data_IF_995499826533
#
_entry.id   IF_995499826533
#
_cell.length_a   1.000
_cell.length_b   1.000
_cell.length_c   1.000
_cell.angle_alpha   90.00
_cell.angle_beta   90.00
_cell.angle_gamma   90.00
#
_symmetry.space_group_name_H-M   'P 1'
#
loop_
_entity.id
_entity.type
_entity.pdbx_description
1 polymer ?
#
# COMPACT_ATOMS: atom_id res chain seq x y z
N UNK A 1 21.60 -1.61 -3.64
CA UNK A 1 20.50 -0.33 -3.46
C UNK A 1 21.49 0.00 -2.00
N UNK A 2 21.52 1.36 -2.24
CA UNK A 2 21.77 2.53 -1.60
C UNK A 2 20.65 3.36 -1.29
N UNK A 3 20.83 3.14 0.19
CA UNK A 3 19.43 4.32 0.58
C UNK A 3 19.79 5.98 0.74
N UNK A 4 19.03 6.55 0.53
CA UNK A 4 19.60 8.15 0.95
C UNK A 4 19.27 8.65 2.07
N UNK A 5 19.70 9.13 2.68
CA UNK A 5 19.59 10.13 3.90
C UNK A 5 19.37 11.86 4.10
N UNK A 6 18.46 11.80 4.91
CA UNK A 6 17.96 13.39 5.52
C UNK A 6 18.22 14.93 3.89
N UNK A 7 17.73 15.32 3.98
CA UNK A 7 17.95 16.89 2.91
C UNK A 7 17.59 17.47 3.76
N UNK A 8 18.52 18.39 4.59
CA UNK A 8 17.84 19.62 5.69
C UNK A 8 17.16 20.62 4.80
N UNK A 9 16.42 21.10 5.55
CA UNK A 9 15.09 22.05 5.24
C UNK A 9 15.82 23.91 5.05
N UNK A 10 17.05 23.72 6.01
CA UNK A 10 17.91 25.37 6.49
C UNK A 10 18.98 25.69 5.11
N UNK A 11 19.26 24.53 4.32
CA UNK A 11 20.24 25.22 3.14
C UNK A 11 19.57 25.26 1.83
N UNK A 12 19.43 26.77 1.70
CA UNK A 12 18.89 26.79 -0.34
C UNK A 12 19.89 26.06 -0.99
N UNK A 13 19.71 24.50 -0.89
CA UNK A 13 19.95 23.67 -2.19
C UNK A 13 19.16 23.84 -3.13
N UNK A 14 19.48 24.14 -4.08
CA UNK A 14 18.65 23.36 -5.73
C UNK A 14 18.96 21.15 -5.45
N UNK A 15 17.53 20.98 -5.10
CA UNK A 15 16.97 19.74 -4.57
C UNK A 15 17.32 19.01 -6.02
N UNK A 16 18.49 18.50 -6.14
CA UNK A 16 18.51 17.82 -7.57
C UNK A 16 17.77 16.52 -7.21
N UNK A 17 16.46 16.47 -7.88
CA UNK A 17 15.79 15.20 -7.11
C UNK A 17 15.96 14.26 -8.14
N UNK A 18 16.80 14.28 -9.79
CA UNK A 18 17.22 13.39 -10.28
C UNK A 18 17.99 12.58 -9.98
N UNK A 19 18.98 12.88 -8.64
CA UNK A 19 20.02 11.89 -8.21
C UNK A 19 19.40 11.35 -6.85
N UNK A 20 18.31 11.54 -6.35
CA UNK A 20 17.42 10.45 -5.51
C UNK A 20 17.08 9.43 -5.86
N UNK A 21 16.36 8.98 -6.91
CA UNK A 21 16.27 7.68 -7.68
C UNK A 21 17.22 6.72 -8.42
N UNK A 22 16.74 5.64 -7.86
CA UNK A 22 17.51 4.43 -8.98
C UNK A 22 15.78 4.12 -10.00
N UNK A 23 16.83 3.91 -11.54
CA UNK A 23 15.62 3.77 -12.16
C UNK A 23 15.88 2.13 -12.20
N UNK A 24 14.58 1.98 -12.43
CA UNK A 24 14.17 0.41 -12.53
C UNK A 24 13.24 0.44 -13.79
N UNK A 25 13.83 -0.39 -14.51
CA UNK A 25 13.69 -0.80 -16.27
C UNK A 25 13.29 -2.25 -16.54
N UNK A 26 12.62 -2.32 -17.19
CA UNK A 26 13.19 -3.88 -17.93
C UNK A 26 13.54 -3.87 -19.10
N UNK A 27 14.29 -4.61 -18.58
CA UNK A 27 15.49 -5.31 -20.27
C UNK A 27 14.67 -5.84 -21.33
N UNK A 28 14.57 -4.61 -21.96
CA UNK A 28 13.72 -5.92 -23.19
C UNK A 28 14.90 -6.61 -24.38
N UNK A 29 14.77 -7.92 -24.64
CA UNK A 29 16.05 -8.36 -25.60
C UNK A 29 15.96 -7.83 -26.68
N UNK A 30 14.32 -7.60 -26.90
CA UNK A 30 14.28 -7.04 -28.72
C UNK A 30 13.15 -5.92 -28.62
N UNK A 31 13.82 -4.86 -29.35
CA UNK A 31 12.75 -3.77 -30.23
C UNK A 31 11.19 -3.86 -29.97
N UNK A 32 10.60 -3.26 -28.72
CA UNK A 32 9.38 -2.52 -28.35
C UNK A 32 9.74 -1.54 -27.40
N UNK A 33 8.83 -0.54 -27.82
CA UNK A 33 9.61 1.30 -27.62
C UNK A 33 8.80 1.42 -26.49
N UNK A 34 7.84 0.67 -25.90
CA UNK A 34 7.36 0.84 -24.25
C UNK A 34 7.90 0.92 -22.69
N UNK A 35 9.00 0.43 -22.51
CA UNK A 35 9.54 0.16 -21.87
C UNK A 35 9.11 0.78 -20.28
N UNK A 36 8.28 0.69 -19.50
CA UNK A 36 7.97 1.18 -18.18
C UNK A 36 9.18 1.13 -16.98
N UNK A 37 9.59 2.31 -16.64
CA UNK A 37 10.51 2.78 -16.31
C UNK A 37 9.94 3.45 -14.90
N UNK A 38 10.48 2.73 -13.57
CA UNK A 38 9.58 3.08 -12.23
C UNK A 38 11.24 3.74 -11.91
N UNK A 39 10.85 5.11 -11.74
CA UNK A 39 11.14 5.78 -10.64
C UNK A 39 11.58 5.53 -8.82
N UNK A 40 12.65 4.24 -8.41
CA UNK A 40 12.58 4.23 -6.50
C UNK A 40 13.31 4.97 -6.03
N UNK A 41 12.71 5.91 -5.26
CA UNK A 41 13.42 6.73 -3.88
C UNK A 41 13.60 5.71 -2.79
N UNK A 42 14.80 5.56 -2.64
CA UNK A 42 14.82 4.46 -1.45
C UNK A 42 15.21 5.41 -0.15
N UNK A 43 14.78 5.17 0.98
CA UNK A 43 14.63 6.42 2.17
C UNK A 43 15.16 5.12 3.13
N UNK A 44 16.07 5.80 3.59
CA UNK A 44 16.77 5.32 4.91
C UNK A 44 16.18 4.85 5.65
N UNK A 45 16.72 4.26 6.95
CA UNK A 45 15.67 4.19 8.66
C UNK A 45 16.47 5.30 8.82
N UNK A 46 16.04 6.36 9.22
CA UNK A 46 17.05 7.41 10.76
C UNK A 46 16.67 6.50 11.77
N UNK A 47 18.52 7.22 12.14
CA UNK A 47 18.89 6.77 13.56
C UNK A 47 18.99 8.53 14.25
N UNK A 48 18.92 9.34 14.28
CA UNK A 48 18.53 10.62 14.60
C UNK A 48 17.53 11.86 13.65
N UNK A 49 17.52 12.49 14.67
CA UNK A 49 16.21 13.17 14.24
C UNK A 49 16.62 14.33 12.87
N UNK A 50 17.82 14.49 12.66
CA UNK A 50 18.41 14.98 11.40
C UNK A 50 18.30 14.57 9.95
N UNK A 51 18.35 13.08 10.48
CA UNK A 51 18.32 12.07 9.03
C UNK A 51 16.55 12.17 8.67
N UNK A 52 16.04 12.64 9.62
CA UNK A 52 14.38 12.06 9.35
C UNK A 52 13.71 13.29 8.07
N UNK A 53 12.74 13.26 6.97
CA UNK A 53 12.44 14.06 5.90
C UNK A 53 11.17 14.51 6.68
N UNK A 54 11.26 15.52 5.71
CA UNK A 54 9.83 16.66 6.04
C UNK A 54 8.57 15.63 5.71
N UNK A 55 7.70 16.69 6.21
CA UNK A 55 6.21 15.60 6.19
C UNK A 55 5.81 15.02 4.98
N UNK A 56 5.45 16.14 3.97
CA UNK A 56 5.60 16.83 2.48
C UNK A 56 6.27 16.31 1.56
N UNK A 57 7.38 15.75 2.31
CA UNK A 57 8.64 15.86 1.28
C UNK A 57 8.45 14.49 -0.16
N UNK A 58 7.60 13.33 0.27
CA UNK A 58 7.27 12.43 -0.18
C UNK A 58 6.18 12.73 -1.13
N UNK A 59 5.16 12.87 -0.77
CA UNK A 59 4.12 13.67 -1.23
C UNK A 59 4.15 14.64 -2.26
N UNK A 60 5.05 15.55 -1.88
CA UNK A 60 5.59 16.84 -2.96
C UNK A 60 6.41 16.30 -4.25
N UNK A 61 7.50 15.44 -4.47
CA UNK A 61 8.08 14.55 -5.27
C UNK A 61 7.18 13.40 -5.95
N UNK A 62 6.02 13.34 -5.48
CA UNK A 62 5.40 12.12 -6.62
C UNK A 62 3.96 13.31 -6.81
N UNK A 63 3.66 14.46 -6.18
CA UNK A 63 2.93 15.18 -7.30
C UNK A 63 3.85 15.96 -8.37
N UNK A 64 4.91 16.31 -8.12
CA UNK A 64 5.73 17.05 -8.85
C UNK A 64 5.81 15.98 -10.62
N UNK A 65 6.17 14.29 -10.63
CA UNK A 65 6.17 13.69 -10.97
C UNK A 65 5.09 13.37 -11.90
N UNK A 66 3.88 13.54 -11.55
CA UNK A 66 2.07 13.35 -11.81
C UNK A 66 2.18 14.89 -12.64
N UNK A 67 2.46 15.75 -12.29
CA UNK A 67 2.42 17.27 -12.73
C UNK A 67 2.98 17.54 -14.14
N UNK A 68 3.88 17.38 -14.10
CA UNK A 68 5.36 17.05 -15.53
C UNK A 68 4.44 15.84 -16.60
N UNK A 69 4.07 14.91 -15.74
CA UNK A 69 3.47 13.68 -16.40
C UNK A 69 2.58 14.30 -17.56
N UNK A 70 1.37 15.20 -16.84
CA UNK A 70 0.41 15.63 -17.52
C UNK A 70 0.89 16.67 -18.15
N UNK A 71 1.49 17.72 -18.35
CA UNK A 71 2.26 18.65 -18.98
C UNK A 71 3.56 18.49 -20.14
N UNK A 72 3.67 17.43 -19.96
CA UNK A 72 4.77 16.56 -21.36
C UNK A 72 3.93 15.65 -22.03
N UNK A 73 3.86 16.62 -23.19
CA UNK A 73 3.29 15.71 -24.50
C UNK A 73 3.96 14.37 -25.32
N UNK A 74 4.86 13.81 -24.53
CA UNK A 74 5.47 12.39 -24.64
C UNK A 74 6.95 12.42 -23.82
N UNK A 75 7.31 13.15 -23.12
CA UNK A 75 8.73 12.93 -22.70
C UNK A 75 7.95 12.27 -21.17
N UNK A 76 7.83 11.26 -20.41
CA UNK A 76 7.74 10.68 -19.28
C UNK A 76 9.14 9.99 -18.85
N UNK A 77 9.51 10.60 -18.11
CA UNK A 77 10.80 10.12 -17.20
C UNK A 77 10.75 8.79 -16.27
N UNK A 78 9.70 9.06 -15.65
CA UNK A 78 9.09 7.45 -15.27
C UNK A 78 7.61 7.45 -15.52
N UNK A 79 7.36 6.28 -15.71
CA UNK A 79 5.94 6.11 -15.79
C UNK A 79 4.97 5.89 -14.36
N UNK A 80 5.79 5.84 -13.21
CA UNK A 80 5.36 5.60 -12.12
C UNK A 80 7.08 5.93 -10.87
N UNK A 81 6.47 6.46 -9.98
CA UNK A 81 7.45 7.29 -8.52
C UNK A 81 6.99 5.96 -7.67
N UNK A 82 7.66 5.23 -6.77
CA UNK A 82 7.76 4.34 -5.68
C UNK A 82 8.51 5.23 -4.18
N UNK A 83 8.00 5.05 -3.35
CA UNK A 83 8.94 5.86 -2.10
C UNK A 83 9.21 3.96 -0.88
N UNK A 84 10.02 3.70 -1.32
CA UNK A 84 10.74 2.08 -0.42
C UNK A 84 11.69 2.82 0.72
N UNK A 85 11.01 2.65 1.70
CA UNK A 85 11.57 2.55 3.67
C UNK A 85 12.23 1.63 3.74
N UNK A 86 13.22 1.41 3.78
CA UNK A 86 14.76 1.00 4.25
C UNK A 86 13.80 -0.41 5.42
N UNK A 87 13.49 -0.12 6.17
CA UNK A 87 13.26 -0.80 7.12
C UNK A 87 11.95 -1.74 6.78
N UNK A 88 10.92 -1.34 5.95
CA UNK A 88 10.25 -2.29 5.22
C UNK A 88 11.07 -3.05 4.14
N UNK A 89 11.65 -2.53 3.85
CA UNK A 89 12.84 -3.70 2.66
C UNK A 89 13.52 -4.89 3.52
N UNK A 90 14.03 -3.91 4.39
CA UNK A 90 14.36 -5.10 5.17
C UNK A 90 13.32 -6.13 6.43
N UNK A 91 12.47 -5.83 6.30
CA UNK A 91 11.27 -6.70 7.11
C UNK A 91 10.18 -7.28 6.28
N UNK A 92 9.73 -7.19 4.99
CA UNK A 92 9.29 -7.81 4.00
C UNK A 92 9.61 -7.45 3.21
N UNK A 93 10.89 -8.07 2.88
CA UNK A 93 11.84 -8.46 1.67
C UNK A 93 10.83 -9.08 0.20
N UNK A 94 10.89 -10.21 0.75
CA UNK A 94 10.30 -10.99 -0.28
C UNK A 94 8.73 -10.60 -0.96
N UNK A 95 7.93 -9.77 -0.57
CA UNK A 95 6.72 -9.28 -0.72
C UNK A 95 7.27 -8.50 -1.48
N UNK A 96 8.05 -7.19 -1.06
CA UNK A 96 8.59 -5.45 -1.25
C UNK A 96 9.05 -6.39 -3.13
N UNK A 97 9.88 -6.98 -2.99
CA UNK A 97 10.47 -7.55 -4.12
C UNK A 97 9.56 -8.20 -5.11
N UNK A 98 8.60 -8.87 -5.09
CA UNK A 98 7.74 -9.22 -5.87
C UNK A 98 6.66 -8.62 -5.80
N UNK A 99 6.23 -7.07 -5.97
CA UNK A 99 5.68 -6.01 -5.72
C UNK A 99 6.64 -5.40 -6.92
N UNK A 100 7.79 -5.16 -6.90
CA UNK A 100 8.36 -4.44 -7.70
C UNK A 100 8.50 -5.32 -9.41
N UNK A 101 8.57 -6.23 -9.02
CA UNK A 101 8.81 -6.88 -10.29
C UNK A 101 7.29 -7.37 -11.15
N UNK A 102 6.51 -7.11 -10.15
CA UNK A 102 4.62 -7.49 -10.96
C UNK A 102 4.59 -6.19 -11.38
N UNK A 103 5.19 -4.49 -11.13
CA UNK A 103 5.04 -3.30 -11.18
C UNK A 103 5.92 -3.72 -12.52
N UNK A 104 7.08 -3.93 -13.06
CA UNK A 104 7.93 -3.77 -14.10
C UNK A 104 7.41 -4.76 -15.12
N UNK A 105 6.39 -5.85 -15.29
CA UNK A 105 5.71 -6.28 -15.38
C UNK A 105 6.95 -7.60 -15.97
N UNK A 106 7.63 -7.69 -14.65
CA UNK A 106 8.50 -9.26 -15.29
C UNK A 106 8.31 -10.65 -14.56
N UNK A 107 7.46 -11.43 -15.74
CA UNK A 107 7.17 -12.73 -15.02
C UNK A 107 7.42 -13.51 -16.20
N UNK A 108 8.35 -13.73 -16.73
CA UNK A 108 8.52 -14.87 -17.81
C UNK A 108 9.71 -15.46 -17.65
N UNK A 109 10.19 -16.60 -16.86
CA UNK A 109 11.04 -17.69 -16.89
C UNK A 109 10.48 -18.86 -16.55
N UNK A 110 9.72 -19.78 -17.45
CA UNK A 110 9.47 -21.30 -17.44
C UNK A 110 10.33 -21.83 -18.05
N UNK A 111 11.49 -21.88 -17.27
CA UNK A 111 12.14 -22.91 -17.01
C UNK A 111 13.91 -22.88 -16.14
N UNK A 112 13.47 -23.65 -15.38
CA UNK A 112 14.87 -24.42 -14.40
C UNK A 112 15.44 -25.12 -15.52
N UNK A 113 16.04 -24.59 -16.12
CA UNK A 113 17.76 -26.14 -16.84
C UNK A 113 18.18 -25.91 -15.26
N UNK A 114 18.52 -27.04 -14.57
CA UNK A 114 19.63 -27.32 -13.34
C UNK A 114 20.62 -27.86 -14.19
N UNK A 115 21.65 -26.78 -14.07
CA UNK A 115 23.03 -26.81 -14.22
C UNK A 115 24.07 -26.02 -13.66
N UNK A 116 24.54 -26.96 -12.69
CA UNK A 116 25.28 -26.84 -11.74
C UNK A 116 25.38 -26.12 -10.58
N UNK A 117 24.91 -26.79 -9.76
CA UNK A 117 25.56 -26.65 -8.31
C UNK A 117 25.24 -25.65 -7.78
N UNK A 118 24.99 -24.65 -7.73
CA UNK A 118 25.20 -22.78 -7.00
C UNK A 118 23.25 -23.04 -7.21
N UNK A 119 23.09 -22.62 -6.15
CA UNK A 119 21.54 -21.94 -5.29
C UNK A 119 21.39 -20.42 -6.08
N UNK A 120 21.22 -20.33 -7.27
CA UNK A 120 20.84 -19.00 -7.65
C UNK A 120 19.86 -18.50 -7.34
N UNK A 121 18.99 -17.69 -6.78
CA UNK A 121 17.81 -17.78 -6.02
C UNK A 121 17.47 -16.70 -7.10
N UNK A 122 17.12 -17.45 -8.13
CA UNK A 122 16.20 -16.70 -9.49
C UNK A 122 14.65 -16.63 -9.04
N UNK A 123 14.23 -15.45 -8.00
CA UNK A 123 12.72 -15.48 -8.12
C UNK A 123 11.78 -15.50 -9.09
N UNK A 124 11.30 -16.15 -9.76
CA UNK A 124 10.54 -16.27 -11.12
C UNK A 124 9.17 -15.89 -10.83
N UNK A 125 8.83 -15.46 -11.44
CA UNK A 125 7.31 -14.56 -10.78
C UNK A 125 6.45 -15.26 -11.65
N UNK A 126 5.28 -16.18 -11.53
CA UNK A 126 4.73 -16.51 -12.44
C UNK A 126 3.29 -16.09 -12.76
N UNK A 127 3.34 -15.89 -14.37
CA UNK A 127 1.98 -15.35 -14.48
C UNK A 127 0.81 -16.03 -14.87
N UNK A 128 0.17 -15.57 -14.07
CA UNK A 128 -1.30 -16.81 -14.29
C UNK A 128 -2.51 -15.66 -14.61
N UNK A 129 -3.31 -16.09 -15.05
CA UNK A 129 -4.34 -15.01 -15.76
C UNK A 129 -5.56 -15.98 -14.82
N UNK A 130 -5.99 -14.86 -14.70
CA UNK A 130 -7.79 -15.64 -13.79
C UNK A 130 -8.50 -16.14 -14.64
N UNK A 131 -8.60 -16.31 -16.07
CA UNK A 131 -9.73 -16.75 -16.23
C UNK A 131 -9.32 -18.40 -16.13
N UNK A 132 -8.23 -18.70 -15.35
CA UNK A 132 -7.48 -20.18 -15.74
C UNK A 132 -7.65 -20.72 -14.08
N UNK A 133 -8.07 -19.58 -13.23
CA UNK A 133 -8.80 -19.88 -11.68
C UNK A 133 -10.20 -20.26 -11.18
N UNK A 134 -10.61 -20.70 -9.84
CA UNK A 134 -11.70 -21.18 -9.89
C UNK A 134 -12.10 -19.88 -8.45
N UNK A 135 -13.01 -19.41 -8.55
CA UNK A 135 -12.93 -18.47 -7.42
C UNK A 135 -13.84 -19.03 -6.58
N UNK A 136 -13.71 -19.03 -4.93
CA UNK A 136 -14.61 -19.89 -4.13
C UNK A 136 -14.58 -18.61 -2.93
N UNK A 137 -15.21 -18.75 -1.70
CA UNK A 137 -15.59 -17.87 -0.59
C UNK A 137 -14.25 -19.27 -0.04
N UNK A 138 -13.68 -18.01 1.01
CA UNK A 138 -12.73 -18.88 1.79
C UNK A 138 -13.12 -18.60 3.49
N UNK A 139 -12.71 -19.60 4.56
CA UNK A 139 -12.92 -18.95 5.91
C UNK A 139 -11.91 -18.15 6.30
N UNK A 140 -12.42 -17.39 7.34
CA UNK A 140 -11.34 -16.03 7.77
C UNK A 140 -10.00 -16.73 8.32
N UNK A 141 -9.83 -18.13 8.74
CA UNK A 141 -8.16 -18.92 9.10
C UNK A 141 -7.33 -18.51 7.68
N UNK A 142 -7.93 -18.96 6.78
CA UNK A 142 -6.97 -19.36 5.49
C UNK A 142 -6.93 -17.95 4.69
N UNK A 143 -8.13 -17.15 4.67
CA UNK A 143 -7.35 -15.32 4.35
C UNK A 143 -6.24 -14.81 5.00
N UNK A 144 -6.87 -15.17 6.46
CA UNK A 144 -5.25 -14.35 7.45
C UNK A 144 -4.14 -14.88 7.74
N UNK A 145 -3.94 -16.26 7.68
CA UNK A 145 -2.86 -16.78 6.95
C UNK A 145 -2.44 -16.69 5.79
N UNK A 146 -2.97 -16.62 4.80
CA UNK A 146 -2.62 -16.10 3.41
C UNK A 146 -2.18 -14.33 3.22
N UNK A 147 -2.89 -13.49 3.84
CA UNK A 147 -2.47 -12.64 4.22
C UNK A 147 -1.35 -11.94 4.57
N UNK A 148 -0.82 -12.58 6.08
CA UNK A 148 0.00 -12.29 6.65
C UNK A 148 1.16 -12.98 5.70
N UNK A 149 1.41 -13.59 5.18
CA UNK A 149 2.29 -13.84 4.23
C UNK A 149 2.79 -13.65 3.14
N UNK A 150 1.56 -12.54 2.06
CA UNK A 150 1.79 -12.21 0.95
C UNK A 150 1.01 -10.35 0.88
N UNK A 151 0.84 -10.01 2.05
CA UNK A 151 0.74 -8.88 2.04
C UNK A 151 1.03 -7.68 3.15
N UNK A 152 1.83 -6.79 2.28
CA UNK A 152 2.62 -6.00 3.15
C UNK A 152 2.26 -5.37 4.60
N UNK A 153 0.99 -4.84 4.50
CA UNK A 153 0.36 -4.81 5.87
C UNK A 153 -0.21 -6.00 7.15
N UNK A 154 0.11 -7.28 6.05
CA UNK A 154 -0.49 -8.35 7.05
C UNK A 154 -1.85 -8.89 7.16
N UNK A 155 -2.25 -9.32 8.09
CA UNK A 155 -3.66 -9.74 8.17
C UNK A 155 -4.59 -8.92 8.37
N UNK A 156 -5.59 -8.95 8.30
CA UNK A 156 -6.98 -8.45 8.63
C UNK A 156 -8.48 -9.20 8.93
N UNK A 157 -9.49 -8.46 9.77
CA UNK A 157 -10.21 -8.63 10.04
C UNK A 157 -11.04 -8.34 9.06
N UNK A 158 -11.73 -9.44 8.42
CA UNK A 158 -13.08 -9.65 7.24
C UNK A 158 -14.38 -10.21 7.14
N UNK A 159 -15.50 -9.49 6.74
CA UNK A 159 -16.97 -10.74 7.18
C UNK A 159 -16.93 -11.44 5.66
N UNK A 160 -15.92 -11.06 4.49
CA UNK A 160 -16.49 -11.81 3.67
C UNK A 160 -15.09 -11.93 3.14
N UNK A 161 -14.92 -13.32 2.42
CA UNK A 161 -13.35 -13.53 2.08
C UNK A 161 -13.25 -14.06 1.45
N UNK A 162 -12.84 -13.83 -0.20
CA UNK A 162 -12.44 -14.38 -1.33
C UNK A 162 -11.23 -14.96 -1.85
N UNK A 163 -10.97 -16.42 -2.23
CA UNK A 163 -9.13 -16.49 -2.77
C UNK A 163 -9.82 -17.29 -4.39
N UNK A 164 -8.61 -17.01 -4.82
CA UNK A 164 -8.84 -17.36 -6.47
C UNK A 164 -7.73 -18.72 -6.20
N UNK A 165 -8.39 -19.97 -6.41
CA UNK A 165 -7.65 -21.39 -6.75
C UNK A 165 -7.44 -21.47 -8.09
N UNK A 166 -6.07 -21.90 -8.38
CA UNK A 166 -5.22 -22.33 -9.39
C UNK A 166 -4.73 -23.41 -9.97
N UNK A 167 -5.49 -24.76 -10.44
CA UNK A 167 -5.46 -26.05 -10.88
C UNK A 167 -3.78 -25.98 -11.69
N UNK A 168 -2.89 -26.48 -11.05
CA UNK A 168 -1.51 -26.82 -11.71
C UNK A 168 -1.62 -28.66 -12.47
N UNK A 169 -1.26 -28.45 -13.23
CA UNK A 169 -1.54 -30.07 -14.25
C UNK A 169 -0.03 -30.82 -13.83
N UNK A 170 0.15 -31.40 -12.72
CA UNK A 170 0.86 -32.12 -12.13
C UNK A 170 1.57 -33.19 -13.26
N UNK A 171 2.68 -32.70 -14.29
CA UNK A 171 3.20 -33.85 -14.82
C UNK A 171 4.19 -34.89 -14.94
N UNK A 172 3.81 -35.03 -13.09
CA UNK A 172 4.11 -36.02 -12.78
C UNK A 172 3.47 -37.55 -12.20
N UNK A 173 1.86 -37.02 -12.39
CA UNK A 173 1.05 -38.48 -11.92
C UNK A 173 0.60 -38.80 -12.80
N UNK A 174 0.95 -40.03 -13.18
CA UNK A 174 0.16 -41.27 -13.99
C UNK A 174 -0.99 -41.52 -13.52
N UNK A 175 -1.28 -41.24 -12.51
CA UNK A 175 -2.20 -41.98 -11.78
C UNK A 175 -3.38 -40.71 -11.54
N UNK A 176 -4.94 -40.83 -11.93
CA UNK A 176 -6.01 -40.09 -11.79
C UNK A 176 -6.40 -39.89 -10.48
N UNK A 177 -5.39 -39.91 -9.88
CA UNK A 177 -5.94 -39.05 -8.16
C UNK A 177 -5.44 -37.39 -8.05
N UNK A 178 -6.56 -36.42 -8.31
CA UNK A 178 -6.92 -35.30 -7.77
C UNK A 178 -5.89 -34.09 -8.35
N UNK A 179 -6.85 -33.15 -8.92
CA UNK A 179 -6.41 -31.74 -9.31
C UNK A 179 -5.77 -31.16 -8.04
N UNK A 180 -4.76 -30.80 -7.28
CA UNK A 180 -4.48 -30.39 -6.08
C UNK A 180 -4.57 -28.66 -6.79
N UNK A 181 -5.24 -27.54 -5.85
CA UNK A 181 -5.78 -26.31 -6.15
C UNK A 181 -5.20 -25.49 -5.60
N UNK A 182 -4.09 -24.88 -6.33
CA UNK A 182 -3.83 -23.80 -5.29
C UNK A 182 -3.75 -22.40 -4.92
N UNK A 183 -4.45 -21.79 -3.61
CA UNK A 183 -4.35 -20.78 -3.56
C UNK A 183 -3.64 -19.28 -3.99
N UNK A 184 -3.98 -18.46 -4.70
CA UNK A 184 -2.79 -17.31 -5.61
C UNK A 184 -3.29 -16.25 -5.54
N UNK A 185 -4.34 -15.92 -4.89
CA UNK A 185 -5.15 -14.60 -4.43
C UNK A 185 -6.47 -14.31 -3.80
N UNK A 186 -6.41 -13.56 -2.97
CA UNK A 186 -7.21 -13.12 -1.31
C UNK A 186 -7.58 -11.70 -1.98
N UNK A 187 -8.82 -11.60 -1.99
CA UNK A 187 -9.55 -10.28 -1.47
C UNK A 187 -10.70 -10.47 -0.72
N UNK A 188 -10.27 -9.55 0.63
CA UNK A 188 -10.96 -9.35 1.69
C UNK A 188 -12.06 -7.99 1.81
N UNK A 189 -13.32 -8.19 2.18
CA UNK A 189 -13.91 -7.56 2.15
C UNK A 189 -15.12 -6.82 3.53
N UNK A 190 -15.91 -5.97 3.99
CA UNK A 190 -16.28 -5.28 4.93
C UNK A 190 -17.50 -5.94 4.78
N UNK A 191 -17.89 -5.52 6.19
CA UNK A 191 -19.54 -6.13 6.43
C UNK A 191 -20.00 -4.77 6.03
N UNK A 192 -21.21 -5.03 5.97
CA UNK A 192 -22.34 -3.55 4.94
C UNK A 192 -22.21 -2.14 5.86
N UNK A 193 -21.81 -1.09 5.73
CA UNK A 193 -21.45 -0.03 6.21
C UNK A 193 -22.99 0.54 6.19
N UNK A 194 -23.46 1.44 7.42
CA UNK A 194 -24.94 2.48 7.55
C UNK A 194 -24.09 3.56 7.13
N UNK A 195 -24.66 3.70 5.41
CA UNK A 195 -23.97 5.29 4.74
C UNK A 195 -25.65 5.70 4.11
N UNK A 196 -25.48 7.00 4.27
CA UNK A 196 -26.52 7.59 3.55
C UNK A 196 -25.80 8.78 2.12
N UNK A 197 -25.62 8.49 1.41
CA UNK A 197 -25.72 9.45 0.52
C UNK A 197 -27.02 9.96 -0.37
N UNK A 198 -26.93 11.49 -0.88
CA UNK A 198 -28.05 12.05 -0.96
C UNK A 198 -29.04 11.93 -0.63
N UNK A 199 -29.40 11.87 0.78
CA UNK A 199 -30.43 11.21 1.31
C UNK A 199 -30.87 9.67 1.25
N UNK A 200 -30.60 9.03 0.61
CA UNK A 200 -30.54 7.25 0.50
C UNK A 200 -29.95 6.51 0.57
N UNK A 201 -30.16 5.51 1.54
CA UNK A 201 -29.56 4.46 2.23
C UNK A 201 -28.61 3.95 1.02
N UNK A 202 -27.14 3.63 1.08
CA UNK A 202 -26.37 2.50 0.46
C UNK A 202 -25.87 1.77 0.93
N UNK A 203 -25.64 0.30 0.06
CA UNK A 203 -25.21 -0.68 0.28
C UNK A 203 -23.78 -0.20 0.28
N UNK A 204 -22.90 0.02 0.98
CA UNK A 204 -21.47 0.60 1.20
C UNK A 204 -20.41 -0.61 1.62
N UNK A 205 -19.69 -1.22 0.84
CA UNK A 205 -18.57 -2.05 1.43
C UNK A 205 -16.96 -1.73 1.20
N UNK A 206 -16.42 -1.94 1.77
CA UNK A 206 -15.04 -1.78 1.79
C UNK A 206 -14.42 -2.95 1.39
N UNK A 207 -13.83 -2.87 0.42
CA UNK A 207 -12.56 -3.77 -0.24
C UNK A 207 -11.57 -3.71 0.99
N UNK A 208 -11.02 -4.61 1.81
CA UNK A 208 -10.27 -4.28 3.26
C UNK A 208 -8.08 -4.74 2.43
N UNK A 209 -8.42 -6.10 1.73
CA UNK A 209 -6.86 -6.33 1.34
C UNK A 209 -7.29 -6.76 0.32
N UNK A 210 -6.65 -7.15 -0.98
CA UNK A 210 -5.88 -7.77 -2.24
C UNK A 210 -4.09 -7.90 -1.81
N UNK A 211 -4.47 -9.23 -2.51
CA UNK A 211 -3.04 -9.62 -2.62
C UNK A 211 -3.02 -11.00 -3.75
N UNK A 212 -2.28 -10.94 -4.53
CA UNK A 212 -1.72 -12.37 -5.12
C UNK A 212 -0.76 -12.78 -4.05
N UNK A 213 0.05 -14.16 -4.32
CA UNK A 213 0.98 -14.60 -3.96
C UNK A 213 1.76 -14.41 -4.33
N UNK A 214 3.05 -14.11 -3.42
CA UNK A 214 4.69 -13.52 -3.43
C UNK A 214 5.40 -14.13 -4.94
N UNK A 215 4.88 -15.05 -5.37
CA UNK A 215 5.45 -15.75 -6.77
C UNK A 215 5.13 -15.73 -7.84
N UNK A 216 3.40 -15.51 -7.75
CA UNK A 216 2.46 -15.32 -8.41
C UNK A 216 1.92 -14.06 -9.34
N UNK A 217 1.82 -13.67 -10.02
CA UNK A 217 0.80 -12.57 -10.52
C UNK A 217 0.03 -12.71 -11.40
N UNK A 218 -1.24 -12.61 -10.69
CA UNK A 218 -2.44 -13.18 -10.71
C UNK A 218 -3.51 -11.85 -11.78
N UNK A 219 -3.01 -11.98 -13.07
CA UNK A 219 -3.63 -11.29 -14.60
C UNK A 219 -4.67 -11.04 -14.48
N UNK A 220 -5.84 -9.70 -14.03
CA UNK A 220 -7.32 -9.85 -14.05
C UNK A 220 -7.92 -10.42 -12.24
N UNK A 221 -7.00 -10.75 -11.49
CA UNK A 221 -7.49 -11.40 -9.91
C UNK A 221 -8.43 -10.39 -9.74
N UNK A 222 -8.27 -9.56 -9.33
CA UNK A 222 -8.75 -8.38 -8.34
C UNK A 222 -9.86 -8.26 -9.36
N UNK A 223 -10.41 -8.36 -10.40
CA UNK A 223 -11.63 -8.19 -11.27
C UNK A 223 -12.46 -9.04 -10.75
N UNK A 224 -11.94 -10.47 -11.14
CA UNK A 224 -12.73 -11.34 -11.00
C UNK A 224 -13.40 -11.72 -9.18
N UNK A 225 -12.62 -11.02 -8.37
CA UNK A 225 -12.59 -11.34 -7.13
C UNK A 225 -13.81 -9.94 -6.99
N UNK A 226 -13.52 -8.98 -7.15
CA UNK A 226 -14.53 -8.00 -6.96
C UNK A 226 -15.49 -8.88 -7.93
N UNK A 227 -15.69 -9.17 -8.71
CA UNK A 227 -17.04 -9.80 -9.39
C UNK A 227 -17.96 -10.69 -8.80
N UNK A 228 -17.19 -11.30 -8.18
CA UNK A 228 -17.41 -12.51 -7.53
C UNK A 228 -18.38 -11.76 -6.26
N UNK A 229 -17.44 -11.04 -5.76
CA UNK A 229 -18.03 -10.45 -4.10
C UNK A 229 -19.63 -9.39 -4.80
N UNK A 230 -19.71 -8.44 -5.85
CA UNK A 230 -20.47 -7.84 -5.79
C UNK A 230 -21.86 -9.12 -6.26
N UNK A 231 -21.56 -10.00 -7.33
CA UNK A 231 -22.77 -10.83 -7.74
C UNK A 231 -23.46 -11.53 -6.30
N UNK A 232 -22.24 -11.95 -5.10
CA UNK A 232 -22.79 -12.36 -4.23
C UNK A 232 -23.85 -11.49 -3.16
N UNK A 233 -23.34 -10.96 -2.73
CA UNK A 233 -23.44 -9.62 -2.09
C UNK A 233 -24.31 -7.70 -2.26
N UNK A 234 -24.26 -8.16 -3.34
CA UNK A 234 -25.26 -6.86 -4.34
C UNK A 234 -24.90 -5.37 -3.65
N UNK A 235 -23.82 -5.18 -3.57
CA UNK A 235 -23.58 -3.66 -3.03
C UNK A 235 -23.99 -2.45 -3.99
N UNK A 236 -24.15 -1.67 -2.91
CA UNK A 236 -24.24 -0.15 -4.65
C UNK A 236 -22.86 0.25 -4.62
N UNK A 237 -21.74 0.19 -4.00
CA UNK A 237 -20.63 0.83 -3.62
C UNK A 237 -19.82 -0.13 -3.28
N UNK A 238 -18.30 0.07 -3.91
CA UNK A 238 -17.01 -0.50 -3.54
C UNK A 238 -16.15 0.57 -2.88
N UNK A 239 -15.67 0.64 -1.67
CA UNK A 239 -14.55 1.85 -1.37
C UNK A 239 -13.41 1.16 -0.91
N UNK A 240 -12.47 1.58 -1.50
CA UNK A 240 -10.66 1.21 -1.01
C UNK A 240 -9.93 2.63 -0.23
N UNK A 241 -8.96 2.20 0.17
CA UNK A 241 -7.92 3.00 0.19
C UNK A 241 -6.55 2.57 -0.48
N UNK A 242 -5.82 3.49 -0.77
CA UNK A 242 -4.78 2.98 -1.64
C UNK A 242 -3.80 3.50 -1.03
N UNK A 243 -2.10 3.49 -0.64
CA UNK A 243 -0.83 3.69 -0.25
C UNK A 243 -0.57 4.55 -1.93
N UNK A 244 0.00 5.88 -1.42
CA UNK A 244 0.68 6.46 -2.75
C UNK A 244 2.21 6.47 -2.71
N UNK A 245 2.55 5.85 -1.39
CA UNK A 245 3.97 5.07 -1.73
C UNK A 245 4.36 3.97 -3.00
N UNK A 246 3.51 3.28 -3.76
CA UNK A 246 3.42 2.34 -4.73
C UNK A 246 2.60 3.37 -5.61
N UNK A 247 2.78 4.76 -5.52
CA UNK A 247 2.02 5.47 -7.29
C UNK A 247 0.75 5.68 -7.46
N UNK A 248 0.44 6.49 -8.00
CA UNK A 248 -0.98 7.29 -8.51
C UNK A 248 -2.07 6.51 -8.47
N UNK A 249 -2.58 5.03 -8.49
CA UNK A 249 -3.33 4.48 -8.24
C UNK A 249 -4.21 4.51 -9.91
N UNK A 250 -3.31 4.98 -10.88
CA UNK A 250 -3.88 4.36 -12.17
C UNK A 250 -4.58 3.27 -12.50
N UNK A 251 -3.75 1.88 -12.22
CA UNK A 251 -4.56 1.09 -12.07
C UNK A 251 -6.05 0.56 -11.73
N UNK A 252 -5.98 1.02 -10.79
CA UNK A 252 -7.49 1.20 -9.95
C UNK A 252 -8.91 1.91 -11.01
N UNK A 253 -8.41 3.08 -11.68
CA UNK A 253 -9.04 3.74 -12.45
C UNK A 253 -9.65 2.62 -13.53
N UNK A 254 -8.90 2.00 -14.00
CA UNK A 254 -8.90 0.60 -15.16
C UNK A 254 -9.22 -0.53 -14.68
N UNK A 255 -10.10 -0.41 -13.45
CA UNK A 255 -11.39 -1.58 -13.13
C UNK A 255 -12.30 -0.17 -12.73
N UNK A 256 -12.76 0.89 -12.52
CA UNK A 256 -13.44 1.47 -12.83
C UNK A 256 -13.86 2.37 -11.12
N UNK A 257 -13.37 2.28 -11.04
CA UNK A 257 -12.64 3.38 -9.23
C UNK A 257 -12.51 4.23 -9.76
N UNK A 258 -13.05 5.92 -9.18
CA UNK A 258 -12.97 6.65 -8.80
C UNK A 258 -11.96 7.46 -8.16
N UNK A 259 -11.39 8.42 -7.87
CA UNK A 259 -10.22 8.75 -6.65
C UNK A 259 -11.55 9.99 -6.31
N UNK A 260 -11.63 9.94 -5.01
CA UNK A 260 -13.20 10.89 -4.59
C UNK A 260 -12.38 11.23 -3.15
N UNK A 261 -11.35 11.21 -2.79
CA UNK A 261 -10.44 11.71 -1.68
C UNK A 261 -8.74 11.43 -1.36
N UNK A 262 -7.82 12.50 -1.54
CA UNK A 262 -6.40 12.10 -0.61
C UNK A 262 -6.34 12.52 0.16
N UNK A 263 -5.88 11.40 1.24
CA UNK A 263 -5.46 12.62 2.33
C UNK A 263 -3.90 12.62 2.33
N UNK A 264 -3.67 13.61 3.40
CA UNK A 264 -2.02 13.77 3.40
C UNK A 264 -0.95 12.89 4.57
N UNK A 265 0.29 12.88 3.87
CA UNK A 265 1.38 11.48 4.62
C UNK A 265 0.80 11.65 6.23
N UNK A 266 0.92 10.67 6.39
CA UNK A 266 0.44 10.17 7.58
C UNK A 266 2.08 9.82 8.51
N UNK A 267 2.31 10.55 10.18
CA UNK A 267 3.12 10.52 10.95
C UNK A 267 3.10 8.89 11.47
N UNK A 268 4.30 8.13 11.06
CA UNK A 268 4.96 7.68 12.01
C UNK A 268 5.91 7.39 12.70
N UNK A 269 6.68 6.35 13.42
CA UNK A 269 7.69 6.40 14.10
C UNK A 269 8.44 5.37 13.53
N UNK A 270 9.76 4.80 13.28
CA UNK A 270 10.60 3.22 13.30
C UNK A 270 11.70 4.11 14.45
N UNK A 271 11.95 2.29 15.35
CA UNK A 271 12.78 2.59 15.78
C UNK A 271 14.16 1.46 15.04
N UNK A 272 15.45 1.90 14.87
CA UNK A 272 16.63 1.64 14.12
C UNK A 272 16.96 0.63 15.14
N UNK A 273 17.59 -0.67 14.52
CA UNK A 273 18.40 -1.65 15.31
C UNK A 273 19.49 -1.23 16.11
N UNK A 274 19.49 -1.04 17.12
CA UNK A 274 20.55 -1.28 18.31
C UNK A 274 21.93 -1.93 17.47
N UNK A 275 22.93 -1.65 17.81
CA UNK A 275 24.26 -2.18 17.02
C UNK A 275 24.81 -2.65 18.29
N UNK A 276 24.61 -2.21 19.33
CA UNK A 276 25.35 -2.85 20.77
C UNK A 276 24.23 -3.63 21.83
N UNK A 277 24.61 -4.56 22.72
CA UNK A 277 26.27 -5.26 22.70
C UNK A 277 25.71 -7.13 23.38
N UNK A 278 26.84 -7.72 23.34
CA UNK A 278 26.96 -8.71 23.38
C UNK A 278 26.13 -10.35 22.85
N UNK A 279 26.56 -10.75 22.14
CA UNK A 279 26.30 -12.19 22.33
C UNK A 279 26.34 -12.66 23.50
N UNK A 280 24.77 -12.84 23.97
CA UNK A 280 24.77 -13.91 25.31
C UNK A 280 23.52 -13.81 25.91
N UNK A 281 22.66 -13.02 24.82
CA UNK A 281 20.84 -12.66 25.47
C UNK A 281 20.18 -13.52 24.38
N UNK A 282 20.15 -14.92 24.62
CA UNK A 282 19.44 -15.38 23.78
C UNK A 282 17.80 -14.91 23.62
N UNK A 283 17.32 -13.75 24.29
CA UNK A 283 15.83 -13.98 24.55
C UNK A 283 15.21 -12.59 24.63
N UNK A 284 15.97 -11.33 23.96
CA UNK A 284 15.76 -9.90 23.51
C UNK A 284 14.97 -9.87 21.91
N UNK A 285 13.63 -10.52 21.83
CA UNK A 285 13.05 -10.46 20.41
C UNK A 285 13.20 -9.68 19.60
N UNK A 286 13.62 -9.00 19.22
CA UNK A 286 13.56 -7.89 18.62
C UNK A 286 14.93 -7.29 17.43
N UNK A 287 15.47 -8.49 16.63
CA UNK A 287 16.73 -8.57 15.58
C UNK A 287 16.22 -7.74 14.75
N UNK A 288 14.91 -6.66 14.43
CA UNK A 288 14.74 -5.85 13.24
C UNK A 288 14.11 -4.54 13.60
N UNK A 289 14.33 -3.43 12.41
CA UNK A 289 13.71 -2.15 13.06
C UNK A 289 12.40 -2.38 13.08
N UNK A 290 11.42 -1.47 14.50
CA UNK A 290 10.10 -1.62 14.50
C UNK A 290 9.44 -0.50 13.94
N UNK A 291 9.07 -0.62 13.07
CA UNK A 291 7.87 0.82 12.98
C UNK A 291 6.73 0.54 13.53
N UNK A 292 6.00 1.96 14.58
CA UNK A 292 5.22 2.20 15.05
C UNK A 292 4.40 2.46 14.48
N UNK A 293 2.83 2.45 14.29
CA UNK A 293 1.88 3.46 13.87
C UNK A 293 1.31 4.19 14.88
N UNK A 294 1.06 5.59 14.76
CA UNK A 294 0.27 6.41 15.17
C UNK A 294 -0.64 6.95 15.99
N UNK A 295 -1.82 6.22 14.49
CA UNK A 295 -3.09 6.45 14.56
C UNK A 295 -4.20 5.44 14.00
N UNK A 296 -5.46 4.95 14.56
CA UNK A 296 -6.38 4.34 14.06
C UNK A 296 -6.25 2.95 15.43
N UNK A 297 -6.55 1.65 14.56
CA UNK A 297 -6.58 1.04 15.40
C UNK A 297 -4.71 0.11 15.26
N UNK A 298 -3.85 1.08 15.04
CA UNK A 298 -2.91 0.84 15.25
C UNK A 298 -2.10 1.42 16.78
N UNK A 299 -2.97 1.99 16.85
CA UNK A 299 -2.31 3.20 18.65
C UNK A 299 -2.18 2.04 19.60
N UNK A 300 -3.04 0.58 19.86
CA UNK A 300 -3.29 -0.03 20.53
C UNK A 300 -1.51 -0.30 20.97
N UNK A 301 -1.63 -0.29 22.68
CA UNK A 301 -0.34 -0.37 23.40
C UNK A 301 -0.02 -2.23 23.76
N UNK A 302 1.14 -2.06 23.71
CA UNK A 302 2.10 -3.23 23.53
C UNK A 302 1.77 -4.32 24.66
N UNK A 303 1.31 -3.90 25.87
CA UNK A 303 0.77 -4.04 27.16
C UNK A 303 -0.71 -5.16 27.04
N UNK A 304 -1.20 -4.97 26.31
CA UNK A 304 -2.37 -5.70 26.49
C UNK A 304 -2.53 -6.75 26.22
N UNK A 305 -1.41 -7.75 25.50
CA UNK A 305 -1.54 -9.06 25.35
C UNK A 305 -1.21 -10.11 26.21
N UNK A 306 -1.68 -9.75 27.69
CA UNK A 306 -1.48 -10.61 28.54
C UNK A 306 -2.23 -10.46 29.54
N UNK A 307 -3.61 -9.81 29.52
CA UNK A 307 -4.73 -9.83 30.46
C UNK A 307 -6.53 -9.97 30.06
N UNK A 308 -6.54 -10.65 28.83
CA UNK A 308 -7.96 -10.79 28.72
C UNK A 308 -7.95 -12.42 28.08
N UNK A 309 -8.04 -12.77 29.04
CA UNK A 309 -8.96 -14.24 29.32
C UNK A 309 -8.79 -14.54 30.63
N UNK A 310 -10.12 -13.91 31.42
CA UNK A 310 -10.30 -14.49 33.02
C UNK A 310 -12.27 -14.15 33.12
N UNK A 311 -13.08 -14.10 31.74
CA UNK A 311 -14.15 -13.94 31.90
C UNK A 311 -14.78 -15.24 30.70
N UNK A 312 -15.48 -16.53 30.73
CA UNK A 312 -15.47 -17.42 30.23
C UNK A 312 -16.25 -17.16 29.00
N UNK A 313 -15.81 -17.25 27.73
CA UNK A 313 -16.15 -18.20 26.86
C UNK A 313 -15.33 -19.36 26.27
N UNK A 314 -15.43 -20.48 25.60
CA UNK A 314 -14.47 -21.05 24.69
C UNK A 314 -15.08 -20.63 23.32
N UNK A 315 -13.74 -19.83 22.98
CA UNK A 315 -13.69 -19.61 21.24
C UNK A 315 -12.27 -19.33 21.34
N UNK A 316 -11.25 -20.52 20.43
CA UNK A 316 -10.50 -20.09 20.04
C UNK A 316 -9.61 -18.62 19.19
N UNK A 317 -9.19 -18.10 20.52
CA UNK A 317 -8.94 -17.01 19.86
C UNK A 317 -7.34 -16.87 19.73
N UNK A 318 -7.31 -17.53 18.23
CA UNK A 318 -6.00 -17.02 17.48
C UNK A 318 -5.40 -15.92 17.92
N UNK A 319 -4.35 -15.64 18.70
CA UNK A 319 -3.60 -14.57 19.08
C UNK A 319 -2.83 -13.92 17.92
N UNK A 320 -3.40 -13.02 17.21
CA UNK A 320 -3.38 -12.57 16.22
C UNK A 320 -1.92 -11.30 16.99
N UNK A 321 -0.55 -12.40 16.35
CA UNK A 321 0.65 -11.10 16.49
C UNK A 321 0.57 -10.23 15.48
N UNK A 322 0.07 -9.51 15.58
CA UNK A 322 -0.12 -8.38 14.72
C UNK A 322 0.94 -7.54 14.88
N UNK A 323 2.37 -8.00 14.66
CA UNK A 323 3.70 -6.95 14.70
C UNK A 323 3.36 -5.89 13.91
N UNK A 324 3.02 -5.73 12.68
CA UNK A 324 2.49 -4.65 11.33
C UNK A 324 1.09 -3.82 12.02
N UNK A 325 1.25 -3.66 13.30
CA UNK A 325 -0.11 -2.46 14.09
C UNK A 325 0.37 -2.35 15.50
N UNK A 326 1.54 -2.84 15.93
CA UNK A 326 1.62 -2.04 17.14
C UNK A 326 1.87 -0.38 17.32
N UNK A 327 1.48 0.06 18.30
CA UNK A 327 1.72 1.43 18.80
C UNK A 327 2.82 1.52 20.15
N UNK A 328 3.29 2.80 20.42
CA UNK A 328 4.42 3.08 21.02
C UNK A 328 3.82 2.27 22.77
N UNK A 329 5.30 2.33 23.16
CA UNK A 329 5.33 1.65 24.18
C UNK A 329 4.33 2.64 25.86
N UNK A 330 3.33 2.34 26.09
CA UNK A 330 2.32 2.13 27.18
C UNK A 330 2.91 4.09 28.06
N UNK A 331 4.30 3.59 28.51
CA UNK A 331 4.92 4.84 29.60
C UNK A 331 5.37 5.90 28.36
N UNK A 332 5.72 5.63 27.71
CA UNK A 332 6.32 6.96 26.43
C UNK A 332 4.83 7.80 26.00
N UNK A 333 4.01 6.79 25.67
CA UNK A 333 2.22 7.29 25.43
C UNK A 333 2.01 8.05 26.33
N UNK A 334 2.37 8.23 27.76
CA UNK A 334 1.45 9.01 29.06
C UNK A 334 1.92 10.12 28.41
N UNK A 335 3.64 10.04 28.61
CA UNK A 335 4.97 11.24 28.66
C UNK A 335 4.41 12.35 27.56
N UNK A 336 3.96 11.73 26.48
CA UNK A 336 3.30 12.49 24.99
C UNK A 336 2.03 13.02 25.14
N UNK A 337 0.92 12.49 26.15
CA UNK A 337 -0.27 13.08 26.81
C UNK A 337 -0.07 14.33 27.76
N UNK A 338 1.16 14.97 28.01
CA UNK A 338 1.35 15.85 28.39
C UNK A 338 2.19 16.74 27.50
N UNK A 339 2.42 16.41 26.54
CA UNK A 339 3.27 17.50 25.74
C UNK A 339 2.26 18.00 24.46
N UNK A 340 2.21 19.33 24.21
CA UNK A 340 2.27 19.70 22.96
C UNK A 340 2.89 20.77 22.11
N UNK A 341 3.89 20.48 22.39
CA UNK A 341 4.77 21.23 21.57
C UNK A 341 5.54 20.22 20.77
N UNK A 342 5.50 20.47 19.15
CA UNK A 342 6.04 19.55 18.14
C UNK A 342 7.69 19.34 18.98
N UNK A 343 8.37 19.85 18.92
CA UNK A 343 10.18 19.61 18.97
C UNK A 343 10.10 18.52 20.51
N UNK A 344 9.46 19.03 21.49
CA UNK A 344 9.18 18.77 22.70
C UNK A 344 8.96 16.76 22.65
N UNK A 345 8.06 16.75 21.65
CA UNK A 345 7.52 15.29 21.55
C UNK A 345 8.57 14.64 20.51
N UNK A 346 9.42 15.32 19.66
CA UNK A 346 10.05 14.86 18.93
C UNK A 346 11.62 14.78 19.77
N UNK A 347 11.98 15.32 20.63
CA UNK A 347 12.94 15.06 21.29
C UNK A 347 12.49 13.95 22.40
N UNK A 348 11.15 13.69 23.05
CA UNK A 348 11.00 12.60 23.74
C UNK A 348 10.98 11.50 22.75
N UNK A 349 10.67 11.49 21.09
CA UNK A 349 10.46 10.45 20.28
C UNK A 349 11.95 9.85 20.42
N UNK A 350 12.68 10.58 20.37
CA UNK A 350 14.68 10.34 19.98
C UNK A 350 14.94 9.97 20.92
N UNK A 351 14.65 10.13 22.65
CA UNK A 351 15.25 9.82 23.76
C UNK A 351 14.78 8.22 24.27
N UNK A 352 13.74 7.80 23.49
CA UNK A 352 13.08 6.24 23.34
C UNK A 352 13.54 5.56 21.75
N UNK A 353 14.71 6.07 20.88
CA UNK A 353 14.90 5.71 19.74
C UNK A 353 14.03 5.46 19.16
N UNK A 354 13.26 6.18 19.10
CA UNK A 354 11.87 6.69 17.60
C UNK A 354 12.69 7.44 16.95
N UNK A 355 11.95 7.15 15.70
CA UNK A 355 12.46 8.67 14.62
C UNK A 355 11.35 8.45 13.93
N UNK A 356 10.39 10.15 13.62
CA UNK A 356 9.81 10.14 12.90
C UNK A 356 9.81 9.68 11.32
N UNK A 357 8.91 9.23 10.50
CA UNK A 357 8.66 8.59 9.17
C UNK A 357 7.35 8.75 8.25
N UNK A 358 7.29 8.91 7.24
CA UNK A 358 5.93 9.46 6.79
C UNK A 358 5.80 8.94 5.29
N UNK A 359 4.78 8.34 5.31
CA UNK A 359 4.38 7.82 3.46
C UNK A 359 3.90 9.14 3.01
N UNK A 360 3.39 8.98 1.53
CA UNK A 360 3.08 9.93 0.48
C UNK A 360 1.48 10.19 0.40
N UNK A 361 1.10 9.30 2.06
CA UNK A 361 -0.58 10.18 2.01
C UNK A 361 -1.31 8.63 1.32
N UNK A 362 -2.81 8.68 1.01
CA UNK A 362 -3.33 7.71 0.35
C UNK A 362 -4.86 8.23 -0.04
N UNK A 363 -5.18 7.64 -0.72
CA UNK A 363 -5.87 7.99 -1.85
C UNK A 363 -7.38 6.94 -1.56
N UNK A 364 -8.57 7.48 -1.21
CA UNK A 364 -9.74 6.73 -1.24
C UNK A 364 -10.50 6.90 -2.67
N UNK A 365 -10.98 5.63 -3.18
CA UNK A 365 -11.48 5.28 -4.07
C UNK A 365 -13.00 4.72 -3.77
N UNK A 366 -13.62 5.47 -4.68
CA UNK A 366 -15.16 4.76 -4.86
C UNK A 366 -15.39 4.12 -6.31
N UNK A 367 -15.78 2.66 -6.14
CA UNK A 367 -16.13 2.39 -7.32
C UNK A 367 -17.99 2.00 -6.92
N UNK A 368 -18.69 2.45 -8.22
CA UNK A 368 -20.28 2.65 -8.15
C UNK A 368 -20.31 1.23 -8.81
N UNK A 369 -21.45 0.09 -8.28
CA UNK A 369 -21.93 -0.60 -9.05
C UNK A 369 -23.37 -0.51 -9.81
N UNK A 370 -22.93 -0.42 -11.28
CA UNK A 370 -24.15 -0.64 -12.73
C UNK A 370 -24.34 -2.27 -12.36
N UNK A 371 -25.48 -2.75 -12.38
CA UNK A 371 -26.36 -4.04 -12.76
C UNK A 371 -26.56 -4.41 -14.08
N UNK A 372 -26.69 -2.95 -14.82
CA UNK A 372 -26.97 -3.20 -16.77
C UNK A 372 -25.89 -3.78 -17.21
N UNK A 373 -24.57 -3.61 -16.66
CA UNK A 373 -23.61 -4.22 -17.39
C UNK A 373 -23.22 -5.75 -16.58
N UNK A 374 -23.61 -6.33 -15.73
CA UNK A 374 -24.01 -7.84 -15.63
C UNK A 374 -24.73 -8.92 -16.09
N UNK A 375 -25.62 -8.31 -16.69
CA UNK A 375 -27.18 -8.66 -17.37
C UNK A 375 -26.55 -8.88 -18.50
N UNK A 376 -25.48 -7.98 -19.64
CA UNK A 376 -25.07 -8.00 -20.82
C UNK A 376 -24.41 -8.99 -20.97
N UNK A 377 -23.78 -9.99 -20.12
CA UNK A 377 -22.68 -11.06 -20.16
C UNK A 377 -24.03 -12.27 -20.51
N UNK A 378 -24.84 -12.40 -20.94
CA UNK A 378 -25.55 -13.70 -21.30
C UNK A 378 -26.49 -13.30 -22.70
N UNK A 379 -25.82 -11.91 -23.10
CA UNK A 379 -26.12 -11.86 -24.62
C UNK A 379 -24.49 -10.91 -25.24
N UNK A 380 -24.47 -11.60 -25.84
CA UNK A 380 -23.16 -11.34 -26.84
C UNK A 380 -24.09 -10.10 -28.25
N UNK A 381 -23.53 -8.71 -27.96
CA UNK A 381 -23.54 -7.89 -28.87
C UNK A 381 -22.63 -6.74 -28.34
N UNK A 382 -21.78 -6.60 -28.84
CA UNK A 382 -20.72 -5.56 -29.40
C UNK A 382 -21.81 -3.93 -28.88
N UNK A 383 -21.06 -3.27 -28.19
CA UNK A 383 -21.10 -2.08 -28.09
C UNK A 383 -20.15 -1.18 -27.63
N UNK A 384 -19.77 -0.08 -28.89
CA UNK A 384 -18.70 0.59 -28.70
C UNK A 384 -18.38 1.71 -27.60
N UNK A 385 -17.59 1.15 -26.16
CA UNK A 385 -17.50 2.35 -25.37
C UNK A 385 -16.82 3.48 -26.04
N UNK A 386 -17.97 4.53 -26.16
CA UNK A 386 -16.97 6.32 -26.56
C UNK A 386 -16.42 6.56 -25.47
N UNK A 387 -15.09 6.87 -25.42
CA UNK A 387 -14.22 7.44 -24.52
C UNK A 387 -13.89 9.31 -24.85
N UNK A 388 -14.73 9.87 -24.82
CA UNK A 388 -14.97 11.38 -24.69
C UNK A 388 -14.52 11.83 -23.29
N UNK A 389 -12.45 11.89 -23.47
CA UNK A 389 -11.62 12.50 -22.42
C UNK A 389 -12.28 13.93 -23.11
N UNK A 390 -12.77 14.78 -22.28
CA UNK A 390 -12.72 16.02 -22.34
C UNK A 390 -12.25 16.84 -20.99
N UNK A 391 -11.13 17.54 -21.07
CA UNK A 391 -10.40 17.76 -19.98
C UNK A 391 -11.18 19.52 -19.66
N UNK A 392 -11.95 18.98 -18.77
CA UNK A 392 -12.75 20.10 -17.35
C UNK A 392 -13.43 19.28 -16.64
N UNK A 393 -13.26 20.08 -15.41
CA UNK A 393 -13.34 19.81 -14.29
C UNK A 393 -14.92 19.10 -13.31
N UNK A 394 -14.98 17.99 -14.56
CA UNK A 394 -16.24 17.81 -14.32
C UNK A 394 -16.61 16.39 -12.92
N UNK A 395 -16.78 17.00 -12.13
CA UNK A 395 -17.41 16.10 -10.50
C UNK A 395 -17.54 15.05 -11.33
N UNK A 396 -17.01 13.70 -10.59
CA UNK A 396 -17.77 12.23 -10.97
C UNK A 396 -19.03 12.39 -10.23
N UNK A 397 -19.55 11.05 -10.81
CA UNK A 397 -20.88 10.61 -9.49
C UNK A 397 -20.33 9.80 -8.27
N UNK A 398 -18.99 9.33 -8.19
CA UNK A 398 -18.54 8.72 -7.30
C UNK A 398 -18.19 10.14 -6.35
N UNK A 399 -17.59 10.81 -6.74
CA UNK A 399 -17.27 12.44 -5.76
C UNK A 399 -18.56 13.06 -5.34
N UNK A 400 -19.50 13.43 -5.94
CA UNK A 400 -20.70 13.77 -5.73
C UNK A 400 -21.30 13.26 -4.65
N UNK A 401 -21.56 11.26 -4.67
CA UNK A 401 -21.83 10.78 -3.79
C UNK A 401 -20.83 11.02 -2.54
N UNK A 402 -20.19 11.01 -2.91
CA UNK A 402 -18.92 10.71 -1.68
C UNK A 402 -19.19 12.06 -0.82
N UNK A 403 -19.03 13.31 -0.99
CA UNK A 403 -19.48 14.12 -0.55
C UNK A 403 -20.83 14.52 0.28
N UNK A 404 -21.77 14.06 -0.40
CA UNK A 404 -22.85 13.66 0.43
C UNK A 404 -23.18 12.20 1.27
N UNK A 405 -22.31 12.15 1.65
CA UNK A 405 -22.00 10.83 2.70
C UNK A 405 -22.54 11.60 3.78
N UNK A 406 -22.88 10.33 5.00
CA UNK A 406 -23.25 10.12 6.06
C UNK A 406 -23.01 8.67 6.92
N UNK A 407 -22.12 8.40 7.53
CA UNK A 407 -21.41 9.62 8.67
C UNK A 407 -20.18 10.27 7.31
N UNK A 408 -20.00 11.23 7.70
CA UNK A 408 -19.24 11.68 6.62
C UNK A 408 -17.72 10.78 6.99
N UNK A 409 -16.67 10.60 5.89
CA UNK A 409 -14.94 10.51 6.27
C UNK A 409 -14.45 11.49 6.38
N UNK A 410 -13.38 11.29 7.76
CA UNK A 410 -12.33 11.63 8.27
C UNK A 410 -11.71 12.26 7.25
N UNK A 411 -11.72 13.73 7.46
CA UNK A 411 -10.69 14.64 6.09
C UNK A 411 -9.47 14.42 6.36
N UNK A 412 -8.75 14.27 7.88
CA UNK A 412 -7.70 14.72 8.34
C UNK A 412 -7.60 13.56 9.12
N UNK A 413 -6.34 12.99 10.10
CA UNK A 413 -5.82 12.02 10.69
C UNK A 413 -6.05 12.81 12.17
N UNK A 414 -6.66 11.84 13.23
CA UNK A 414 -7.13 12.26 14.39
C UNK A 414 -5.78 11.41 15.50
N UNK A 415 -5.73 11.69 17.18
CA UNK A 415 -5.68 10.97 18.08
C UNK A 415 -5.79 12.13 18.99
N UNK A 416 -6.25 11.12 20.48
CA UNK A 416 -6.64 11.77 21.62
C UNK A 416 -5.41 11.65 22.26
N UNK A 417 -4.42 11.43 21.98
CA UNK A 417 -3.31 11.47 22.69
C UNK A 417 -2.18 13.28 22.26
N UNK A 418 -2.27 13.84 22.95
CA UNK A 418 -1.93 15.65 22.62
C UNK A 418 -0.47 15.24 21.82
N UNK A 419 0.48 14.98 22.25
CA UNK A 419 1.54 15.02 21.62
C UNK A 419 1.36 14.21 20.26
N UNK A 420 0.74 12.99 20.01
CA UNK A 420 0.75 12.66 18.82
C UNK A 420 -0.32 13.40 17.83
N UNK A 421 -1.25 14.26 18.43
CA UNK A 421 -2.00 15.50 18.29
C UNK A 421 -1.27 16.49 17.18
N UNK A 422 -0.24 16.91 18.04
CA UNK A 422 0.97 18.05 17.52
C UNK A 422 1.42 17.48 16.80
N UNK A 423 1.88 16.25 16.33
CA UNK A 423 2.45 15.79 15.63
C UNK A 423 1.64 15.46 14.23
N UNK A 424 0.54 15.42 13.96
CA UNK A 424 -0.62 15.40 12.81
C UNK A 424 -0.65 17.02 12.86
N UNK A 425 -0.65 17.53 13.73
CA UNK A 425 -0.56 18.96 13.40
C UNK A 425 0.19 19.73 12.34
N UNK A 426 1.30 19.38 12.91
CA UNK A 426 2.83 19.46 12.22
C UNK A 426 2.75 19.43 10.93
N UNK A 427 2.59 18.17 10.69
CA UNK A 427 2.60 17.08 9.61
C UNK A 427 1.38 17.85 8.09
N UNK A 428 -0.11 18.43 8.22
CA UNK A 428 -0.23 19.07 8.00
C UNK A 428 -0.17 20.51 7.66
N UNK A 429 0.17 20.86 8.68
CA UNK A 429 0.92 22.56 8.22
C UNK A 429 1.81 22.42 7.95
N UNK A 430 3.09 21.55 7.60
CA UNK A 430 4.23 21.76 6.82
C UNK A 430 4.22 22.19 5.68
N UNK A 431 4.78 23.49 5.24
CA UNK A 431 4.64 24.06 3.48
C UNK A 431 4.99 22.61 2.76
N UNK A 432 4.50 22.97 1.07
CA UNK A 432 4.71 21.79 0.48
C UNK A 432 5.91 22.60 0.20
N UNK A 433 6.97 21.54 -0.41
CA UNK A 433 8.51 22.19 -1.16
C UNK A 433 8.28 21.56 -2.60
N UNK A 434 6.40 21.72 -3.43
CA UNK A 434 6.33 21.30 -4.21
C UNK A 434 6.68 22.91 -5.62
N UNK A 435 6.39 23.54 -5.02
CA UNK A 435 6.72 25.02 -5.99
C UNK A 435 8.43 25.26 -5.92
N UNK A 436 9.13 24.54 -5.06
CA UNK A 436 10.79 24.88 -5.12
C UNK A 436 11.15 23.94 -6.23
N UNK A 437 10.66 22.93 -6.42
CA UNK A 437 10.46 21.65 -7.33
C UNK A 437 10.64 22.52 -9.03
N UNK A 438 9.33 22.62 -8.75
CA UNK A 438 9.11 23.62 -9.86
C UNK A 438 9.51 24.67 -10.89
N UNK A 439 10.16 25.26 -9.96
CA UNK A 439 11.38 26.25 -10.21
C UNK A 439 12.37 26.10 -10.86
N UNK A 440 12.66 25.04 -10.31
CA UNK A 440 14.21 24.50 -10.43
C UNK A 440 14.43 24.05 -12.10
N UNK A 441 13.70 23.52 -12.45
CA UNK A 441 13.53 22.98 -13.93
C UNK A 441 13.12 24.25 -15.09
N UNK A 442 12.62 25.25 -14.81
CA UNK A 442 12.31 26.12 -15.70
C UNK A 442 13.46 26.84 -15.71
N UNK A 443 14.47 26.99 -15.19
CA UNK A 443 16.18 27.38 -15.10
C UNK A 443 17.09 26.69 -16.11
N UNK A 444 16.89 25.38 -16.28
CA UNK A 444 17.49 24.45 -16.66
C UNK A 444 17.39 24.22 -18.31
N UNK A 445 15.90 25.05 -18.97
CA UNK A 445 15.60 24.88 -20.26
C UNK A 445 15.94 25.81 -20.96
N UNK A 446 16.53 27.30 -20.15
CA UNK A 446 16.89 28.37 -20.76
C UNK A 446 18.20 28.46 -21.16
N UNK A 447 19.23 27.41 -20.87
CA UNK A 447 20.40 27.51 -21.24
C UNK A 447 20.54 26.09 -22.10
N UNK A 448 20.15 25.66 -23.16
CA UNK A 448 19.86 24.67 -24.37
C UNK A 448 20.05 25.40 -25.18
#
# INVERSE_FOLDING_TARGET
MKFVNGLTSNQAFVINIDHIFIELEKRNDVGRENNTIIGLHLISTPTRLEECLPPKFQKDVTDYFNQIKENSNNNKRYSKVIHLHQDIWNYKRKIVHHRLVAQLGLGLATSSTEQDGQEKERSTTRRIYARKTKVRHINATAAMEFLDTNHLWGTTKAKHNYGLFFAEKNKNTNDGDGEEEELVAVATFSTRRKIIRMGKPHRSHELLRFCSRRDSNVVGGISKLIKAFVTNQTPDDIVTLIDRDWGDGSGWQSIGFDTVATMDPIVMVVRPKNKSSHQDDEESCCPEPERRQLVGAGIQSTTNTSNIDNRGGKNNSTIIKNRDRMGLPIELLQELNSTDSTEAVLQKLSDYNYFPVYDTGVQRLMKLISYDDFDANKSNNNSTKMTTKTTTTTTTAAELLWQNSQPTYAKEYYSSNVGIAALLKNASMTPSCLPLMMVSDCTTTEQK
#
